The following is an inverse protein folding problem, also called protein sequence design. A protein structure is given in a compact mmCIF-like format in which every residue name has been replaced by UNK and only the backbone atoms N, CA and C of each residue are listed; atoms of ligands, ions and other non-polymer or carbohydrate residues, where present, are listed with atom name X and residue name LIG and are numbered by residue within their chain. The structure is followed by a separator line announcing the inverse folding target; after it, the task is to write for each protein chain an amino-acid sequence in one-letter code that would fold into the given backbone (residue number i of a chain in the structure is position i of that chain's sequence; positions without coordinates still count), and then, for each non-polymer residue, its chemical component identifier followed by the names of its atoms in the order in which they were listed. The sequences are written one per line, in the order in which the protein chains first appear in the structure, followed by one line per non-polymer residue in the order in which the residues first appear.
data_IF_710037955150
#
_entry.id   IF_710037955150
#
_cell.length_a   1.000
_cell.length_b   1.000
_cell.length_c   1.000
_cell.angle_alpha   90.00
_cell.angle_beta   90.00
_cell.angle_gamma   90.00
#
_symmetry.space_group_name_H-M   'P 1'
#
loop_
_entity.id
_entity.type
_entity.pdbx_description
1 polymer ?
#
# COMPACT_ATOMS: atom_id res chain seq x y z
N UNK A 1 1.68 -5.55 21.49
CA UNK A 1 0.82 -4.76 19.93
C UNK A 1 1.86 -4.61 18.74
N UNK A 2 1.19 -5.14 18.10
CA UNK A 2 1.69 -5.32 16.67
C UNK A 2 1.68 -3.45 16.65
N UNK A 3 2.34 -3.64 15.64
CA UNK A 3 3.23 -2.25 14.73
C UNK A 3 2.26 -1.92 14.25
N UNK A 4 1.75 -0.44 14.07
CA UNK A 4 1.06 0.22 12.97
C UNK A 4 1.84 -0.07 11.34
N UNK A 5 3.13 -0.04 11.94
CA UNK A 5 3.68 -0.26 10.68
C UNK A 5 3.42 -1.49 10.23
N UNK A 6 3.79 -2.34 10.89
CA UNK A 6 3.49 -4.19 10.50
C UNK A 6 1.78 -4.46 10.34
N UNK A 7 1.18 -3.89 10.55
CA UNK A 7 -0.58 -4.01 10.23
C UNK A 7 -0.87 -3.20 8.85
N UNK A 8 -0.34 -1.97 8.65
CA UNK A 8 0.36 -0.99 7.60
C UNK A 8 0.33 -1.79 6.01
N UNK A 9 1.70 -2.49 6.63
CA UNK A 9 2.40 -3.34 5.74
C UNK A 9 1.31 -4.32 4.88
N UNK A 10 -0.05 -4.87 5.78
CA UNK A 10 -0.11 -5.96 5.58
C UNK A 10 -1.61 -5.74 5.06
N UNK A 11 -2.08 -4.69 5.59
CA UNK A 11 -2.74 -4.36 4.79
C UNK A 11 -3.06 -3.60 2.97
N UNK A 12 -1.77 -2.69 2.80
CA UNK A 12 -1.22 -2.33 1.70
C UNK A 12 -0.95 -3.43 0.47
N UNK A 13 -0.30 -4.50 1.17
CA UNK A 13 0.03 -5.88 -0.04
C UNK A 13 -1.12 -6.36 0.23
N UNK A 14 -2.21 -6.33 0.89
CA UNK A 14 -3.73 -6.72 0.40
C UNK A 14 -4.14 -6.02 -0.63
N UNK A 15 -4.24 -4.88 -0.06
CA UNK A 15 -4.67 -3.84 -1.00
C UNK A 15 -4.18 -4.13 -2.93
N UNK A 16 -2.81 -4.02 -2.84
CA UNK A 16 -2.24 -4.02 -4.25
C UNK A 16 -2.39 -5.18 -4.42
N UNK A 17 -2.27 -6.45 -4.06
CA UNK A 17 -3.39 -7.79 -4.84
C UNK A 17 -4.30 -7.55 -4.87
N UNK A 18 -5.52 -7.47 -4.29
CA UNK A 18 -7.05 -7.07 -4.90
C UNK A 18 -6.71 -5.97 -6.31
N UNK A 19 -5.80 -4.79 -6.42
CA UNK A 19 -6.23 -4.29 -7.00
C UNK A 19 -5.81 -4.77 -8.65
N UNK A 20 -4.56 -5.77 -8.28
CA UNK A 20 -4.23 -5.70 -9.49
C UNK A 20 -4.96 -7.23 -9.80
N UNK A 21 -5.39 -7.79 -9.25
CA UNK A 21 -6.34 -8.82 -9.22
C UNK A 21 -7.36 -8.50 -10.58
N UNK A 22 -7.91 -7.29 -9.87
CA UNK A 22 -9.09 -6.75 -10.33
C UNK A 22 -8.43 -6.21 -11.73
N UNK A 23 -7.61 -5.60 -12.09
CA UNK A 23 -6.89 -4.59 -13.55
C UNK A 23 -6.86 -6.25 -14.18
N UNK A 24 -6.14 -7.70 -13.85
CA UNK A 24 -6.09 -8.62 -14.59
C UNK A 24 -7.45 -8.66 -14.83
N UNK A 25 -8.58 -8.57 -14.38
CA UNK A 25 -9.85 -9.41 -14.77
C UNK A 25 -10.67 -9.22 -15.35
N UNK A 26 -10.34 -7.42 -15.55
CA UNK A 26 -10.70 -6.82 -16.38
C UNK A 26 -10.34 -6.58 -17.73
N UNK A 27 -9.01 -6.83 -18.05
CA UNK A 27 -7.88 -6.72 -19.13
C UNK A 27 -8.30 -8.05 -19.67
N UNK A 28 -8.23 -9.04 -19.24
CA UNK A 28 -8.40 -10.55 -19.15
C UNK A 28 -9.82 -10.75 -19.97
N UNK A 29 -10.89 -10.23 -19.49
CA UNK A 29 -12.40 -10.13 -20.07
C UNK A 29 -12.21 -9.47 -21.25
N UNK A 30 -11.75 -8.38 -21.32
CA UNK A 30 -11.34 -7.78 -22.62
C UNK A 30 -10.86 -8.30 -23.83
N UNK A 31 -10.29 -9.11 -22.91
CA UNK A 31 -9.22 -9.52 -24.58
C UNK A 31 -10.23 -11.00 -24.43
N UNK A 32 -10.53 -11.40 -23.72
CA UNK A 32 -11.53 -12.91 -23.85
C UNK A 32 -13.09 -12.74 -24.80
N UNK A 33 -13.27 -11.42 -24.31
CA UNK A 33 -14.56 -10.87 -25.78
C UNK A 33 -14.02 -10.82 -26.68
N UNK A 34 -13.09 -10.10 -26.86
CA UNK A 34 -12.56 -9.55 -28.31
C UNK A 34 -12.05 -10.68 -29.24
N UNK A 35 -11.56 -12.04 -28.44
CA UNK A 35 -11.53 -13.31 -28.98
C UNK A 35 -12.77 -14.26 -29.88
N UNK A 36 -13.25 -14.13 -29.07
CA UNK A 36 -14.99 -14.29 -29.20
C UNK A 36 -15.45 -13.79 -30.04
N UNK A 37 -15.52 -12.50 -30.03
CA UNK A 37 -16.47 -11.55 -31.43
C UNK A 37 -15.00 -11.78 -32.56
N UNK A 38 -14.03 -12.11 -32.71
CA UNK A 38 -13.40 -12.11 -33.64
C UNK A 38 -12.72 -11.23 -34.44
N UNK A 39 -12.99 -10.09 -33.57
CA UNK A 39 -12.39 -8.30 -33.60
C UNK A 39 -11.13 -8.13 -33.36
N UNK A 40 -10.17 -8.86 -34.33
CA UNK A 40 -9.01 -8.55 -34.16
C UNK A 40 -8.12 -7.06 -33.97
N UNK A 41 -8.86 -6.13 -34.31
CA UNK A 41 -8.16 -5.03 -35.06
C UNK A 41 -8.36 -4.18 -33.39
N UNK A 42 -9.18 -4.98 -32.45
CA UNK A 42 -9.29 -4.25 -31.06
C UNK A 42 -8.35 -4.37 -30.33
N UNK A 43 -8.24 -5.80 -30.21
CA UNK A 43 -6.66 -6.56 -29.46
C UNK A 43 -5.43 -5.65 -30.23
N UNK A 44 -5.22 -4.95 -31.16
CA UNK A 44 -3.50 -4.00 -31.41
C UNK A 44 -3.78 -2.66 -30.55
N UNK A 45 -5.48 -2.32 -30.61
CA UNK A 45 -5.64 -1.38 -29.67
C UNK A 45 -5.16 -1.50 -28.17
N UNK A 46 -5.29 -2.36 -27.61
CA UNK A 46 -5.61 -2.80 -26.50
C UNK A 46 -4.31 -3.17 -25.54
N UNK A 47 -3.80 -4.71 -26.42
CA UNK A 47 -2.35 -4.56 -26.19
C UNK A 47 -1.52 -3.74 -25.43
N UNK A 48 -1.35 -1.97 -26.65
CA UNK A 48 -0.50 -1.55 -25.71
C UNK A 48 -0.68 -0.40 -24.30
N UNK A 49 -2.43 -0.65 -24.34
CA UNK A 49 -3.39 0.08 -23.06
C UNK A 49 -2.40 -0.79 -22.17
N UNK A 50 -3.21 -2.20 -22.16
CA UNK A 50 -2.78 -3.56 -21.21
C UNK A 50 -1.22 -3.31 -20.52
N UNK A 51 -0.40 -3.38 -21.49
CA UNK A 51 1.15 -3.06 -21.60
C UNK A 51 1.77 -1.98 -20.37
N UNK A 52 1.22 -0.62 -21.19
CA UNK A 52 1.54 0.37 -19.74
C UNK A 52 0.64 0.38 -18.72
N UNK A 53 -0.85 0.46 -18.89
CA UNK A 53 -1.58 0.54 -17.67
C UNK A 53 -1.68 -0.46 -16.51
N UNK A 54 -0.95 -1.24 -17.42
CA UNK A 54 -0.76 -2.64 -15.59
C UNK A 54 0.60 -2.19 -14.76
N UNK A 55 1.52 -1.95 -15.54
CA UNK A 55 2.91 -1.55 -14.98
C UNK A 55 2.56 -0.22 -14.06
N UNK A 56 2.29 0.76 -14.69
CA UNK A 56 1.46 2.07 -14.40
C UNK A 56 0.78 1.66 -13.05
N UNK A 57 -0.30 0.95 -12.73
CA UNK A 57 -0.80 1.10 -11.51
C UNK A 57 0.11 0.23 -10.75
N UNK A 58 0.63 -0.52 -11.18
CA UNK A 58 1.39 -0.89 -9.84
C UNK A 58 2.16 0.04 -9.21
N UNK A 59 3.09 0.27 -10.12
CA UNK A 59 4.00 1.47 -9.82
C UNK A 59 3.34 2.38 -8.89
N UNK A 60 2.21 2.90 -9.20
CA UNK A 60 1.48 4.30 -8.61
C UNK A 60 1.33 3.79 -6.69
N UNK A 61 0.51 2.26 -6.62
CA UNK A 61 0.08 1.84 -5.66
C UNK A 61 1.11 1.16 -4.97
N UNK A 62 2.47 1.04 -5.53
CA UNK A 62 3.42 0.82 -4.54
C UNK A 62 3.93 2.40 -4.11
N UNK A 63 4.57 3.21 -4.60
CA UNK A 63 4.79 4.67 -4.56
C UNK A 63 3.74 5.27 -3.35
N UNK A 64 2.60 4.80 -3.27
CA UNK A 64 1.65 5.35 -1.96
C UNK A 64 1.63 3.83 -0.92
N UNK A 65 1.70 2.55 -1.06
CA UNK A 65 2.10 2.14 0.01
C UNK A 65 3.18 2.39 0.79
N UNK A 66 4.54 2.62 -0.35
CA UNK A 66 5.28 3.55 0.35
C UNK A 66 5.28 4.58 1.71
N UNK A 67 4.75 5.01 1.35
CA UNK A 67 4.10 6.74 2.19
C UNK A 67 3.36 6.10 3.41
N UNK A 68 2.25 5.07 3.40
CA UNK A 68 1.15 4.80 4.37
C UNK A 68 2.49 4.00 5.01
N UNK A 69 3.60 2.95 4.79
CA UNK A 69 4.24 2.82 6.00
C UNK A 69 4.92 3.67 6.59
N UNK A 70 5.93 4.11 6.08
CA UNK A 70 6.61 5.48 6.53
C UNK A 70 6.01 6.11 7.44
N UNK A 71 4.68 6.31 7.80
CA UNK A 71 3.90 7.46 8.14
C UNK A 71 3.45 6.45 9.25
N UNK A 72 3.48 5.54 9.10
CA UNK A 72 3.15 4.51 10.46
C UNK A 72 4.15 4.03 11.22
N UNK A 73 5.30 3.83 10.59
CA UNK A 73 6.59 3.86 10.93
C UNK A 73 6.83 4.88 12.19
N UNK A 74 6.31 6.32 11.24
CA UNK A 74 6.96 7.32 12.26
C UNK A 74 6.17 7.59 13.77
N UNK A 75 4.68 6.99 13.37
CA UNK A 75 3.37 7.28 14.61
C UNK A 75 4.21 6.11 15.53
N UNK A 76 4.70 4.98 15.06
CA UNK A 76 5.32 3.79 16.46
C UNK A 76 6.26 4.63 16.78
N UNK A 77 7.29 5.34 16.56
CA UNK A 77 8.66 5.76 16.83
C UNK A 77 8.04 7.22 17.88
N UNK A 78 7.41 7.87 17.56
CA UNK A 78 6.84 8.75 18.13
C UNK A 78 5.99 7.89 19.39
N UNK A 79 5.57 7.16 19.77
CA UNK A 79 4.51 6.64 20.78
C UNK A 79 6.26 6.23 21.94
N UNK A 80 7.01 5.63 21.16
CA UNK A 80 8.01 5.33 21.63
C UNK A 80 8.89 6.31 22.43
N UNK A 81 9.08 7.31 21.75
CA UNK A 81 9.72 8.51 22.48
C UNK A 81 9.09 8.79 23.42
N UNK A 82 7.35 8.98 23.40
CA UNK A 82 6.62 9.50 24.37
C UNK A 82 6.17 9.35 25.91
N UNK A 83 6.29 7.62 25.39
CA UNK A 83 6.82 6.39 26.79
C UNK A 83 8.15 6.91 27.69
N UNK A 84 9.17 7.17 26.70
CA UNK A 84 10.39 7.59 27.66
C UNK A 84 10.63 8.58 27.92
N UNK A 85 10.13 9.88 27.11
CA UNK A 85 9.92 10.99 28.18
C UNK A 85 8.80 11.33 29.46
N UNK A 86 7.74 10.38 29.42
CA UNK A 86 7.20 10.08 30.34
C UNK A 86 7.79 10.05 31.66
N UNK A 87 8.47 8.17 31.17
CA UNK A 87 9.54 7.53 32.40
C UNK A 87 10.43 8.41 32.99
N UNK A 88 10.86 9.69 32.46
CA UNK A 88 12.16 10.68 32.48
C UNK A 88 10.96 11.86 33.36
N UNK A 89 10.36 12.66 33.12
CA UNK A 89 9.31 13.25 33.96
C UNK A 89 8.68 12.40 34.93
N UNK A 90 8.12 11.34 35.19
CA UNK A 90 7.95 10.71 36.10
C UNK A 90 9.13 10.69 37.52
N UNK A 91 10.49 10.30 36.90
CA UNK A 91 11.43 9.81 37.64
C UNK A 91 12.35 11.55 38.43
N UNK A 92 12.06 12.50 37.30
CA UNK A 92 12.32 13.82 37.49
C UNK A 92 10.82 14.52 39.12
N UNK A 93 9.90 14.32 38.68
CA UNK A 93 9.12 14.55 40.11
C UNK A 93 9.49 14.01 41.38
N UNK A 94 9.65 12.46 41.23
CA UNK A 94 10.26 11.71 42.27
C UNK A 94 11.38 12.35 42.97
N UNK A 95 12.57 12.98 42.51
CA UNK A 95 13.67 13.72 42.86
C UNK A 95 13.65 15.20 43.04
N UNK A 96 12.44 16.12 42.74
CA UNK A 96 12.06 17.17 42.66
C UNK A 96 10.96 17.32 44.41
N UNK A 97 10.43 16.06 44.22
CA UNK A 97 9.57 16.12 45.35
C UNK A 97 10.12 15.42 46.74
N UNK A 98 11.27 15.50 47.17
CA UNK A 98 11.68 14.31 47.94
C UNK A 98 13.11 15.70 48.80
#
# INVERSE_FOLDING_TARGET
MESLESKERKFTQSMEKIVMYFMYLVFGGIFALIAWTGTFREAWIMIPIAAISIPLTKWAIKWQNDRYIRSAKNVDEIQVLTQKVKGLEERIDKMENK
#
